data_IF_958888026222
#
_entry.id   IF_958888026222
#
_cell.length_a   1.000
_cell.length_b   1.000
_cell.length_c   1.000
_cell.angle_alpha   90.00
_cell.angle_beta   90.00
_cell.angle_gamma   90.00
#
_symmetry.space_group_name_H-M   'P 1'
#
loop_
_entity.id
_entity.type
_entity.pdbx_description
1 polymer ?
#
# COMPACT_ATOMS: atom_id res chain seq x y z
N UNK A 1 12.47 -13.02 -2.37
CA UNK A 1 12.17 -11.76 -1.76
C UNK A 1 11.31 -11.75 -0.83
N UNK A 2 11.01 -11.25 0.55
CA UNK A 2 10.66 -11.17 1.39
C UNK A 2 9.46 -9.70 1.60
N UNK A 3 8.54 -10.11 2.32
CA UNK A 3 7.03 -8.87 1.97
C UNK A 3 6.83 -8.52 0.73
N UNK A 4 7.11 -9.12 -0.46
CA UNK A 4 6.76 -9.51 -1.70
C UNK A 4 5.01 -9.52 -2.26
N UNK A 5 4.92 -8.91 -3.01
CA UNK A 5 3.32 -9.40 -3.63
C UNK A 5 3.50 -9.81 -5.24
N UNK A 6 2.66 -11.23 -5.40
CA UNK A 6 2.49 -11.14 -6.61
C UNK A 6 0.87 -11.19 -7.26
N UNK A 7 1.31 -11.00 -8.60
CA UNK A 7 -0.39 -11.72 -9.26
C UNK A 7 -0.16 -12.20 -10.87
N UNK A 8 -0.70 -12.98 -11.14
CA UNK A 8 -1.10 -13.70 -12.25
C UNK A 8 -1.97 -13.06 -13.59
N UNK A 9 -1.49 -12.73 -14.28
CA UNK A 9 -2.37 -12.13 -15.39
C UNK A 9 -2.99 -13.71 -16.20
N UNK A 10 -4.16 -12.89 -17.11
CA UNK A 10 -4.63 -13.89 -17.73
C UNK A 10 -4.12 -14.93 -18.94
N UNK A 11 -3.00 -13.98 -19.34
CA UNK A 11 -1.77 -14.81 -20.25
C UNK A 11 -0.74 -15.68 -19.41
N UNK A 12 -1.18 -15.85 -18.46
CA UNK A 12 -0.67 -16.70 -17.14
C UNK A 12 1.20 -16.22 -17.11
N UNK A 13 1.01 -14.94 -17.02
CA UNK A 13 2.25 -14.23 -16.71
C UNK A 13 2.49 -13.98 -15.50
N UNK A 14 3.15 -13.97 -14.51
CA UNK A 14 3.80 -13.71 -13.10
C UNK A 14 4.57 -12.70 -12.90
N UNK A 15 3.94 -11.72 -12.27
CA UNK A 15 4.28 -10.47 -11.75
C UNK A 15 4.64 -10.47 -10.16
N UNK A 16 5.51 -9.97 -9.95
CA UNK A 16 6.36 -9.81 -8.42
C UNK A 16 6.42 -8.26 -8.35
N UNK A 17 6.26 -7.21 -7.25
CA UNK A 17 6.27 -6.15 -6.67
C UNK A 17 7.08 -6.00 -5.22
N UNK A 18 7.83 -5.15 -4.95
CA UNK A 18 8.61 -4.44 -3.84
C UNK A 18 9.03 -5.93 -2.53
N UNK A 19 8.98 -6.11 -1.37
CA UNK A 19 9.98 -7.09 -0.93
C UNK A 19 11.55 -6.26 -0.78
N UNK A 20 12.16 -7.03 0.06
CA UNK A 20 13.37 -7.37 0.51
C UNK A 20 13.86 -8.16 0.33
N UNK A 21 15.23 -8.36 -0.25
CA UNK A 21 16.08 -9.32 -0.50
C UNK A 21 16.72 -9.75 1.06
N UNK A 22 16.88 -10.46 1.27
CA UNK A 22 16.93 -11.30 2.54
C UNK A 22 17.91 -11.71 2.94
N UNK A 23 18.96 -11.56 1.93
CA UNK A 23 20.86 -11.86 2.23
C UNK A 23 21.59 -10.82 2.18
N UNK A 24 21.03 -9.52 1.03
CA UNK A 24 21.50 -8.42 1.26
C UNK A 24 20.34 -7.08 2.25
N UNK A 25 19.55 -7.71 2.79
CA UNK A 25 18.28 -6.31 3.06
C UNK A 25 18.53 -5.23 2.27
N UNK A 26 18.80 -5.24 0.70
CA UNK A 26 18.21 -4.10 -0.28
C UNK A 26 16.60 -4.13 -0.91
N UNK A 27 16.24 -3.64 -0.88
CA UNK A 27 14.31 -3.18 -1.16
C UNK A 27 14.57 -3.50 -2.43
N UNK A 28 13.97 -4.20 -2.87
CA UNK A 28 13.56 -4.55 -4.48
C UNK A 28 12.74 -3.51 -5.43
N UNK A 29 12.88 -2.65 -5.56
CA UNK A 29 11.92 -0.96 -6.14
C UNK A 29 11.97 -1.59 -7.53
N UNK A 30 12.54 -2.36 -8.06
CA UNK A 30 12.02 -3.02 -9.91
C UNK A 30 11.09 -4.20 -9.49
N UNK A 31 10.21 -4.03 -10.79
CA UNK A 31 9.07 -5.21 -10.44
C UNK A 31 10.27 -6.66 -11.40
N UNK A 32 9.75 -7.75 -11.21
CA UNK A 32 9.98 -8.69 -12.26
C UNK A 32 8.52 -10.12 -12.80
N UNK A 33 9.23 -10.90 -13.47
CA UNK A 33 7.80 -10.99 -14.18
C UNK A 33 8.36 -12.64 -14.84
N UNK A 34 7.40 -13.53 -14.58
CA UNK A 34 8.11 -14.78 -15.70
C UNK A 34 6.51 -15.01 -16.47
N UNK A 35 6.91 -15.46 -17.32
CA UNK A 35 6.14 -16.61 -18.25
C UNK A 35 6.28 -17.79 -17.45
N UNK A 36 4.91 -18.56 -17.13
CA UNK A 36 4.29 -19.81 -16.81
C UNK A 36 4.20 -20.32 -17.88
N UNK A 37 4.24 -20.33 -19.08
CA UNK A 37 4.19 -21.04 -20.23
C UNK A 37 5.51 -21.79 -20.73
N UNK A 38 6.88 -20.52 -20.42
CA UNK A 38 7.79 -20.95 -20.73
C UNK A 38 8.50 -20.61 -19.39
N UNK A 39 8.57 -21.34 -18.60
CA UNK A 39 8.84 -20.97 -17.23
C UNK A 39 10.97 -21.26 -16.91
N UNK A 40 10.98 -22.37 -18.09
CA UNK A 40 12.37 -22.52 -18.17
C UNK A 40 13.46 -21.04 -18.54
N UNK A 41 12.60 -20.08 -18.57
CA UNK A 41 13.23 -18.91 -19.37
C UNK A 41 13.61 -18.04 -18.14
N UNK A 42 13.31 -18.49 -16.90
CA UNK A 42 13.21 -17.80 -15.53
C UNK A 42 12.79 -16.47 -15.40
N UNK A 43 13.27 -15.95 -14.57
CA UNK A 43 12.77 -14.59 -14.16
C UNK A 43 12.85 -13.36 -14.98
N UNK A 44 12.28 -12.35 -15.64
CA UNK A 44 12.36 -11.01 -16.36
C UNK A 44 12.49 -10.13 -15.21
N UNK A 45 13.73 -9.43 -15.36
CA UNK A 45 13.59 -7.72 -14.61
C UNK A 45 13.31 -6.76 -15.53
N UNK A 46 12.22 -6.03 -14.82
CA UNK A 46 11.60 -5.30 -15.71
C UNK A 46 12.01 -3.43 -15.39
N UNK A 47 13.36 -3.55 -15.94
CA UNK A 47 13.89 -2.05 -15.41
C UNK A 47 13.36 -0.79 -15.92
N UNK A 48 12.29 -1.29 -17.46
CA UNK A 48 11.89 0.36 -16.91
C UNK A 48 10.70 0.72 -16.44
N UNK A 49 10.48 -0.37 -15.21
CA UNK A 49 9.32 -0.24 -14.21
C UNK A 49 10.21 -0.09 -12.77
N UNK A 50 11.24 0.48 -12.81
CA UNK A 50 12.26 0.16 -11.45
C UNK A 50 11.32 2.16 -10.70
N UNK A 51 10.96 1.43 -9.60
CA UNK A 51 10.42 2.60 -9.20
C UNK A 51 10.18 3.01 -7.10
N UNK A 52 11.99 3.62 -7.00
CA UNK A 52 11.84 3.63 -5.74
C UNK A 52 10.94 4.70 -4.75
N UNK A 53 9.89 5.43 -5.49
CA UNK A 53 9.08 5.85 -5.07
C UNK A 53 7.49 4.74 -4.85
N UNK A 54 7.12 3.46 -5.53
CA UNK A 54 6.50 2.92 -5.31
C UNK A 54 6.97 1.44 -4.44
N UNK A 55 7.96 1.29 -4.60
CA UNK A 55 8.48 0.07 -4.51
C UNK A 55 10.04 -0.11 -3.34
N UNK A 56 10.29 1.05 -2.93
CA UNK A 56 11.49 1.31 -2.27
C UNK A 56 11.20 2.50 -0.56
N UNK A 57 11.91 3.17 -0.20
CA UNK A 57 11.69 3.76 0.76
C UNK A 57 11.53 2.99 2.16
N UNK A 58 12.77 3.32 2.88
CA UNK A 58 12.75 2.28 3.86
C UNK A 58 11.81 3.03 4.99
N UNK A 59 11.92 4.48 4.94
CA UNK A 59 11.61 5.09 6.33
C UNK A 59 9.49 5.27 5.76
N UNK A 60 9.10 4.53 4.97
CA UNK A 60 8.03 5.25 4.33
C UNK A 60 7.08 3.58 4.15
N UNK A 61 7.78 2.36 4.23
CA UNK A 61 7.03 1.33 4.38
C UNK A 61 6.33 0.69 3.02
N UNK A 62 6.74 1.30 1.79
CA UNK A 62 6.02 1.51 0.27
C UNK A 62 6.66 -0.06 0.14
N UNK A 63 7.74 -0.39 0.38
CA UNK A 63 8.19 -1.81 -0.34
C UNK A 63 7.62 -2.95 0.12
N UNK A 64 6.90 -2.86 1.59
CA UNK A 64 6.16 -3.70 2.24
C UNK A 64 5.03 -3.98 2.40
N UNK A 65 4.41 -5.53 1.20
CA UNK A 65 3.43 -5.76 0.57
C UNK A 65 3.06 -4.66 -0.35
N UNK A 66 3.32 -4.35 -1.47
CA UNK A 66 2.35 -3.60 -2.49
C UNK A 66 1.28 -4.54 -2.83
N UNK A 67 -0.11 -3.96 -2.24
CA UNK A 67 -1.09 -4.91 -2.52
C UNK A 67 -1.27 -4.86 -4.26
N UNK A 68 -1.20 -5.67 -5.09
CA UNK A 68 -1.38 -5.57 -6.02
C UNK A 68 -2.77 -6.48 -6.81
N UNK A 69 -3.68 -5.85 -8.01
CA UNK A 69 -4.68 -6.66 -8.36
C UNK A 69 -4.52 -6.30 -10.16
N UNK A 70 -5.35 -7.51 -10.68
CA UNK A 70 -5.33 -7.62 -12.17
C UNK A 70 -6.84 -6.62 -12.37
N UNK A 71 -6.61 -5.47 -13.12
CA UNK A 71 -7.74 -4.60 -13.35
C UNK A 71 -8.65 -5.52 -14.99
N UNK A 72 -9.88 -5.02 -14.52
CA UNK A 72 -10.46 -6.27 -15.89
C UNK A 72 -10.01 -4.88 -17.82
N UNK A 73 -9.25 -3.68 -17.50
CA UNK A 73 -8.63 -3.87 -18.80
C UNK A 73 -6.88 -4.22 -18.96
N UNK A 74 -7.03 -5.09 -17.92
CA UNK A 74 -6.03 -6.05 -18.12
C UNK A 74 -4.61 -6.06 -18.00
N UNK A 75 -4.79 -4.51 -17.02
CA UNK A 75 -3.21 -3.80 -16.45
C UNK A 75 -3.32 -4.32 -15.08
N UNK A 76 -2.22 -4.13 -14.37
CA UNK A 76 -2.49 -4.80 -12.59
C UNK A 76 -2.39 -2.82 -12.29
N UNK A 77 -3.04 -2.66 -11.33
CA UNK A 77 -3.30 -2.13 -9.95
C UNK A 77 -2.59 -2.12 -8.88
N UNK A 78 -2.59 -0.82 -7.81
CA UNK A 78 -1.92 -1.62 -7.02
C UNK A 78 -1.76 -0.28 -6.04
N UNK A 79 -1.59 -1.07 -4.32
CA UNK A 79 -1.68 0.47 -3.51
C UNK A 79 -0.12 -0.19 -2.78
N UNK A 80 0.98 0.82 -2.57
CA UNK A 80 1.64 0.79 -2.10
C UNK A 80 1.65 1.62 -0.87
N UNK A 81 1.57 1.76 0.40
CA UNK A 81 1.20 2.58 1.61
C UNK A 81 0.10 3.61 1.03
N UNK A 82 -0.13 4.44 1.18
CA UNK A 82 -1.13 5.44 0.48
C UNK A 82 -1.05 5.34 -1.32
N UNK A 83 0.00 4.97 -1.70
CA UNK A 83 0.54 5.94 -3.20
C UNK A 83 -0.71 4.42 -4.04
N UNK A 84 -1.59 4.94 -4.95
CA UNK A 84 -2.07 3.77 -6.31
C UNK A 84 -1.04 4.39 -7.29
N UNK A 85 -0.97 2.93 -8.18
CA UNK A 85 -0.03 2.89 -9.12
C UNK A 85 -0.48 2.09 -10.40
N UNK A 86 -0.21 1.80 -11.23
CA UNK A 86 -0.54 1.00 -12.64
C UNK A 86 0.99 0.69 -13.21
N UNK A 87 0.47 -1.02 -13.46
CA UNK A 87 1.66 -1.35 -14.62
C UNK A 87 0.77 -1.58 -15.44
N UNK A 88 1.92 -0.70 -16.74
CA UNK A 88 0.87 -0.28 -17.88
C UNK A 88 1.39 -1.70 -19.14
N UNK A 89 0.65 -2.81 -19.16
CA UNK A 89 1.16 -3.81 -19.84
C UNK A 89 1.26 -3.73 -21.06
N UNK A 90 0.21 -2.77 -21.77
CA UNK A 90 0.75 -2.22 -23.14
C UNK A 90 1.38 -1.47 -23.34
N UNK A 91 2.32 -0.74 -22.86
CA UNK A 91 3.55 0.04 -22.94
C UNK A 91 4.83 -0.16 -22.12
N UNK A 92 5.13 -1.41 -22.38
CA UNK A 92 6.36 -2.10 -22.12
C UNK A 92 6.17 -1.92 -20.60
N UNK A 93 5.55 -3.06 -20.34
CA UNK A 93 5.22 -3.18 -18.45
C UNK A 93 5.02 -1.84 -17.81
N UNK A 94 5.52 -0.56 -18.17
CA UNK A 94 5.95 0.83 -17.28
C UNK A 94 4.98 0.86 -16.26
N UNK A 95 5.55 1.23 -14.89
CA UNK A 95 4.85 1.56 -13.90
C UNK A 95 4.29 3.14 -13.51
N UNK A 96 3.60 3.55 -13.09
CA UNK A 96 3.47 4.98 -13.06
C UNK A 96 1.94 4.92 -11.19
N UNK A 97 2.51 6.01 -10.80
CA UNK A 97 1.90 6.73 -9.99
C UNK A 97 0.45 7.16 -10.25
N UNK A 98 -0.45 6.64 -9.73
CA UNK A 98 -1.84 7.58 -10.50
C UNK A 98 -2.79 7.82 -9.27
N UNK A 99 -2.46 7.60 -7.91
CA UNK A 99 -2.77 8.81 -6.89
C UNK A 99 -2.24 8.69 -5.63
N UNK A 100 -3.16 9.24 -4.78
CA UNK A 100 -2.74 9.08 -3.32
C UNK A 100 -4.20 9.17 -2.78
N UNK A 101 -4.28 7.88 -1.75
CA UNK A 101 -5.98 7.80 -0.79
C UNK A 101 -5.42 9.53 -0.05
N UNK A 102 -6.66 10.41 -0.05
CA UNK A 102 -6.63 11.53 0.43
C UNK A 102 -6.09 11.34 2.26
N UNK A 103 -5.49 12.12 2.20
CA UNK A 103 -5.22 12.76 3.89
C UNK A 103 -6.27 13.02 4.74
N UNK A 104 -6.60 12.38 5.51
CA UNK A 104 -7.25 12.81 6.31
C UNK A 104 -7.18 13.54 7.96
N UNK A 105 -7.31 14.70 7.76
CA UNK A 105 -6.95 15.53 8.62
C UNK A 105 -7.88 15.40 10.25
N UNK A 106 -7.52 14.47 10.79
CA UNK A 106 -7.43 13.86 11.90
C UNK A 106 -8.12 15.47 13.24
N UNK A 107 -8.92 15.62 13.58
CA UNK A 107 -8.79 16.58 14.87
C UNK A 107 -7.84 15.82 16.03
N UNK A 108 -7.72 16.36 16.68
CA UNK A 108 -6.88 16.68 18.05
C UNK A 108 -7.18 14.63 18.56
N UNK A 109 -5.92 14.17 18.17
CA UNK A 109 -5.82 13.03 18.93
C UNK A 109 -5.29 13.18 20.28
N UNK A 110 -5.76 13.04 21.39
CA UNK A 110 -5.18 12.61 22.59
C UNK A 110 -4.39 11.63 23.13
N UNK A 111 -3.37 11.52 22.54
CA UNK A 111 -2.16 10.06 22.97
C UNK A 111 -2.20 10.39 23.89
N UNK A 112 -2.96 9.61 24.77
CA UNK A 112 -2.70 9.88 26.40
C UNK A 112 -2.05 8.45 26.55
N UNK A 113 -0.28 9.06 26.60
CA UNK A 113 1.03 8.42 27.11
C UNK A 113 0.71 7.98 28.37
N UNK A 114 -0.32 6.68 28.54
CA UNK A 114 -0.53 6.04 29.70
C UNK A 114 1.15 5.64 30.33
N UNK A 115 2.08 5.28 29.62
CA UNK A 115 3.30 5.17 30.22
C UNK A 115 5.17 5.63 30.75
N UNK A 116 4.44 6.60 30.66
CA UNK A 116 5.39 7.47 31.20
C UNK A 116 4.88 7.96 32.52
N UNK A 117 5.36 7.58 33.82
CA UNK A 117 5.02 8.40 35.27
C UNK A 117 5.70 9.64 35.38
N UNK A 118 7.00 10.18 34.34
CA UNK A 118 7.11 11.63 34.34
C UNK A 118 6.23 12.69 33.61
N UNK A 119 5.17 12.10 32.92
CA UNK A 119 4.25 13.21 32.09
C UNK A 119 4.17 14.24 32.72
N UNK A 120 4.93 15.61 32.60
CA UNK A 120 4.06 16.82 33.03
C UNK A 120 2.50 17.26 32.76
N UNK A 121 1.82 17.03 33.70
CA UNK A 121 0.17 16.85 32.71
C UNK A 121 -0.09 18.77 32.93
N UNK A 122 0.86 19.56 33.39
CA UNK A 122 0.41 21.02 33.00
C UNK A 122 1.03 21.83 32.27
N UNK A 123 1.82 21.22 31.28
CA UNK A 123 2.70 21.71 30.10
C UNK A 123 1.61 21.33 28.83
N UNK A 124 0.45 21.94 28.31
CA UNK A 124 -0.44 21.68 27.22
C UNK A 124 0.03 22.06 26.03
N UNK A 125 1.24 23.22 26.32
CA UNK A 125 1.80 23.18 24.76
C UNK A 125 2.86 22.23 24.30
N UNK A 126 2.58 21.12 24.56
CA UNK A 126 3.37 19.97 24.15
C UNK A 126 1.98 19.26 22.95
N UNK A 127 1.37 19.30 22.91
CA UNK A 127 0.15 19.26 21.88
C UNK A 127 0.44 19.55 20.76
N UNK A 128 1.65 18.53 19.78
CA UNK A 128 2.04 18.62 18.40
C UNK A 128 0.90 18.00 18.12
N UNK A 129 0.02 18.94 17.14
CA UNK A 129 -1.10 18.59 16.42
C UNK A 129 -0.42 17.91 15.66
N UNK A 130 -0.22 15.95 15.81
CA UNK A 130 0.04 15.08 14.42
C UNK A 130 -0.95 15.66 13.63
N UNK A 131 -0.56 15.97 12.59
CA UNK A 131 -0.59 16.12 11.16
C UNK A 131 -0.87 14.21 11.33
N UNK A 132 -1.82 13.72 11.12
CA UNK A 132 -1.71 12.30 10.65
C UNK A 132 -2.01 12.16 9.59
N UNK A 133 -1.00 11.34 8.88
CA UNK A 133 -0.57 11.29 7.33
C UNK A 133 -1.71 10.50 7.03
N UNK A 134 -1.44 9.57 5.86
CA UNK A 134 -2.35 8.91 5.23
C UNK A 134 -3.02 7.97 6.40
N UNK A 135 -4.51 7.89 6.19
CA UNK A 135 -5.50 7.70 7.04
C UNK A 135 -5.72 5.71 7.05
N UNK A 136 -4.78 5.36 6.29
CA UNK A 136 -4.63 4.45 6.13
C UNK A 136 -3.03 3.85 5.78
N UNK A 137 -2.33 2.78 6.69
CA UNK A 137 -0.60 2.66 6.66
C UNK A 137 -0.35 1.80 5.98
N UNK A 138 0.58 1.33 6.22
CA UNK A 138 1.79 -0.18 5.71
C UNK A 138 1.31 -0.97 5.88
N UNK A 139 0.54 -1.18 7.61
CA UNK A 139 -0.09 -2.35 7.51
C UNK A 139 -1.97 -2.66 7.66
N UNK A 140 -2.26 -1.46 6.15
CA UNK A 140 -3.56 -1.88 5.83
C UNK A 140 -3.81 -3.05 5.32
N UNK A 141 -5.15 -3.47 5.43
CA UNK A 141 -5.69 -4.77 4.88
C UNK A 141 -6.96 -4.10 3.62
N UNK A 142 -6.52 -4.88 2.64
CA UNK A 142 -6.79 -4.70 1.02
C UNK A 142 -7.40 -5.72 0.33
N UNK A 143 -8.72 -5.24 0.02
CA UNK A 143 -9.53 -6.52 -0.74
C UNK A 143 -10.23 -6.56 -1.88
N UNK A 144 -9.96 -6.95 -2.69
CA UNK A 144 -11.08 -6.96 -4.01
C UNK A 144 -12.28 -7.16 -3.57
N UNK A 145 -13.31 -6.38 -3.63
CA UNK A 145 -14.59 -6.43 -3.52
C UNK A 145 -15.53 -6.58 -4.97
N UNK A 146 -15.51 -6.02 -5.88
CA UNK A 146 -15.82 -6.32 -6.71
C UNK A 146 -15.21 -5.96 -8.15
N UNK A 147 -15.44 -6.50 -9.01
CA UNK A 147 -14.44 -5.81 -10.32
C UNK A 147 -13.87 -4.39 -10.54
N UNK A 148 -12.30 -4.68 -10.21
CA UNK A 148 -11.80 -3.04 -10.40
C UNK A 148 -12.41 -2.17 -9.06
N UNK A 149 -12.90 -2.91 -8.29
CA UNK A 149 -13.13 -2.00 -6.92
C UNK A 149 -12.59 -2.82 -5.47
N UNK A 150 -12.04 -2.00 -4.98
CA UNK A 150 -10.61 -1.90 -3.85
C UNK A 150 -10.84 -1.45 -2.59
N UNK A 151 -11.36 -2.43 -1.20
CA UNK A 151 -11.42 -1.73 -0.13
C UNK A 151 -10.29 -1.68 0.61
N UNK A 152 -9.64 -0.51 1.16
CA UNK A 152 -8.25 -0.32 2.14
C UNK A 152 -8.55 0.12 2.87
N UNK A 153 -8.67 -0.89 4.03
CA UNK A 153 -9.00 -0.11 5.62
C UNK A 153 -7.62 -0.26 6.61
N UNK A 154 -7.75 0.20 7.75
CA UNK A 154 -7.05 0.48 8.93
C UNK A 154 -5.21 0.65 8.76
N UNK A 155 -4.65 -0.16 8.70
CA UNK A 155 -2.97 -0.07 9.11
C UNK A 155 -2.82 0.65 10.20
N UNK A 156 -1.20 0.90 10.32
CA UNK A 156 -0.54 2.15 11.34
C UNK A 156 -0.84 3.69 10.21
N UNK A 157 -0.94 4.31 11.42
CA UNK A 157 -0.79 5.86 11.48
C UNK A 157 0.19 6.05 10.73
N UNK A 158 0.88 7.07 10.25
CA UNK A 158 1.88 7.49 10.32
C UNK A 158 2.90 8.62 10.63
N UNK A 159 3.92 8.23 11.72
CA UNK A 159 4.38 8.53 12.98
C UNK A 159 4.05 7.98 14.42
N UNK A 160 3.07 7.07 14.43
CA UNK A 160 2.98 6.13 15.29
C UNK A 160 2.78 4.68 15.14
N UNK A 161 3.93 4.22 15.26
CA UNK A 161 3.60 2.59 15.51
C UNK A 161 2.98 1.98 15.94
N UNK A 162 1.67 2.64 17.09
CA UNK A 162 0.94 2.04 18.37
C UNK A 162 -0.38 2.36 17.71
N UNK A 163 -0.81 3.01 16.95
CA UNK A 163 -2.12 4.06 16.61
C UNK A 163 -2.83 3.50 15.08
N UNK A 164 -3.22 2.72 15.38
CA UNK A 164 -4.00 1.76 14.33
C UNK A 164 -4.99 2.57 14.00
N UNK A 165 -5.55 2.54 12.38
CA UNK A 165 -6.89 3.44 11.96
C UNK A 165 -7.84 2.36 11.95
N UNK A 166 -9.07 3.24 11.27
CA UNK A 166 -10.32 2.80 11.54
C UNK A 166 -11.19 3.31 10.03
N UNK A 167 -10.09 3.87 9.53
CA UNK A 167 -10.82 4.51 8.99
C UNK A 167 -11.10 3.37 7.39
N UNK A 168 -11.70 3.81 6.25
CA UNK A 168 -12.05 2.90 5.39
C UNK A 168 -11.66 3.46 4.07
N UNK A 169 -11.33 2.93 2.93
CA UNK A 169 -11.68 3.83 1.76
C UNK A 169 -12.03 2.45 0.26
N UNK A 170 -12.60 2.84 -0.65
CA UNK A 170 -13.15 2.64 -1.80
C UNK A 170 -12.24 3.12 -2.57
N UNK A 171 -11.62 2.36 -3.64
CA UNK A 171 -10.76 2.88 -4.60
C UNK A 171 -11.36 1.91 -5.29
N UNK A 172 -11.87 2.59 -6.52
CA UNK A 172 -12.65 2.28 -7.93
C UNK A 172 -11.80 2.07 -9.34
N UNK A 173 -11.20 1.73 -9.86
CA UNK A 173 -10.19 1.26 -10.73
C UNK A 173 -10.62 1.06 -12.29
N UNK A 174 -12.00 1.11 -12.36
CA UNK A 174 -12.25 1.26 -13.59
C UNK A 174 -11.84 2.15 -14.35
N UNK A 175 -11.09 3.21 -14.36
CA UNK A 175 -9.60 3.62 -14.88
C UNK A 175 -8.22 3.27 -14.23
N UNK A 176 -7.65 2.46 -14.91
CA UNK A 176 -6.50 2.13 -14.09
C UNK A 176 -5.87 2.78 -13.85
N UNK A 177 -5.63 4.39 -14.52
CA UNK A 177 -4.74 5.14 -14.85
C UNK A 177 -5.50 6.58 -14.13
N UNK A 178 -6.54 6.54 -13.64
CA UNK A 178 -7.34 7.74 -12.79
C UNK A 178 -8.19 7.33 -11.85
N UNK A 179 -7.89 6.69 -10.82
CA UNK A 179 -8.44 5.96 -9.95
C UNK A 179 -9.37 6.87 -9.12
N UNK A 180 -10.48 6.18 -8.82
CA UNK A 180 -11.30 7.14 -7.95
C UNK A 180 -11.64 7.18 -6.32
N UNK A 181 -11.65 8.34 -5.58
CA UNK A 181 -11.40 7.76 -3.75
C UNK A 181 -12.64 7.87 -3.51
N UNK A 182 -13.44 6.99 -2.42
CA UNK A 182 -14.46 7.32 -1.41
C UNK A 182 -14.25 7.06 -0.23
N UNK A 183 -14.03 7.71 0.51
CA UNK A 183 -14.11 7.99 1.90
C UNK A 183 -15.49 6.73 2.57
N UNK A 184 -15.87 5.60 3.36
CA UNK A 184 -16.61 4.89 3.36
C UNK A 184 -16.73 4.86 5.11
N UNK A 185 -17.97 4.89 5.75
CA UNK A 185 -17.84 4.48 7.20
C UNK A 185 -16.61 3.94 7.93
N UNK A 186 -16.23 4.57 8.98
CA UNK A 186 -15.18 3.66 9.70
C UNK A 186 -16.08 2.42 10.50
N UNK A 187 -14.59 1.23 10.33
CA UNK A 187 -14.90 0.63 11.33
C UNK A 187 -15.17 0.39 12.73
N UNK A 188 -15.60 -0.26 13.43
CA UNK A 188 -16.03 -0.03 14.71
C UNK A 188 -14.63 0.13 15.41
N UNK A 189 -13.42 -0.88 15.17
CA UNK A 189 -12.46 -0.66 16.13
C UNK A 189 -11.53 -0.63 14.73
N UNK A 190 -10.52 0.19 15.45
CA UNK A 190 -9.27 0.49 14.75
C UNK A 190 -8.40 -0.62 15.11
N UNK A 191 -7.92 -0.88 13.52
CA UNK A 191 -7.07 -1.96 13.60
C UNK A 191 -5.57 -2.01 12.54
N UNK A 192 -4.82 -2.69 13.02
CA UNK A 192 -3.62 -3.07 12.22
C UNK A 192 -3.28 -4.45 11.69
N UNK A 193 -2.52 -5.11 11.01
CA UNK A 193 -2.21 -6.24 10.50
C UNK A 193 -3.28 -7.50 10.38
N UNK A 194 -4.52 -6.63 9.89
CA UNK A 194 -5.33 -6.81 9.55
C UNK A 194 -5.83 -8.12 8.57
N UNK A 195 -6.03 -8.86 8.28
CA UNK A 195 -6.44 -10.02 7.34
C UNK A 195 -7.96 -9.64 6.21
N UNK A 196 -7.83 -9.62 5.13
CA UNK A 196 -9.25 -9.50 4.32
C UNK A 196 -9.55 -10.52 3.03
N UNK A 197 -10.61 -11.67 3.55
CA UNK A 197 -11.00 -12.41 2.28
C UNK A 197 -12.60 -11.87 2.37
N UNK A 198 -12.77 -12.64 0.77
CA UNK A 198 -13.98 -12.56 0.46
C UNK A 198 -14.56 -14.28 0.48
#
# INVERSE_FOLDING_TARGET
>A
RWYASAVITGDEKMFLFGGEDITTLELSTTPEMIDLKNIDQGWKILEQSDSNDLFGGKDSDEWNYPRAFLASDGNIVGISYNKTWVLDVNNNYRVMKTGEIPLVKSGISKVLEHSNPNFDHENIDHLKLLTIGSPVGSTNSVVMIEKDKVLVFGGKQEGDEYSPSNKVFLIDFSDSFKPQFKELESMNFARSNGNATI
#
